data_IF_745588741640
#
_entry.id   IF_745588741640
#
_cell.length_a   1.000
_cell.length_b   1.000
_cell.length_c   1.000
_cell.angle_alpha   90.00
_cell.angle_beta   90.00
_cell.angle_gamma   90.00
#
_symmetry.space_group_name_H-M   'P 1'
#
loop_
_entity.id
_entity.type
_entity.pdbx_description
1 polymer ?
#
# COMPACT_ATOMS: atom_id res chain seq x y z
N UNK A 1 -4.68 59.07 -12.25
CA UNK A 1 -4.51 57.51 -12.17
C UNK A 1 -6.09 57.19 -11.71
N UNK A 2 -6.33 56.17 -12.25
CA UNK A 2 -7.87 55.66 -11.68
C UNK A 2 -8.48 54.89 -11.15
N UNK A 3 -8.53 55.14 -10.06
CA UNK A 3 -8.88 53.96 -9.02
C UNK A 3 -9.61 52.77 -9.31
N UNK A 4 -10.38 52.79 -10.60
CA UNK A 4 -10.80 52.08 -10.98
C UNK A 4 -9.94 51.06 -11.42
N UNK A 5 -9.16 51.20 -12.40
CA UNK A 5 -7.95 50.67 -13.16
C UNK A 5 -7.31 49.89 -12.10
N UNK A 6 -6.69 50.17 -11.28
CA UNK A 6 -5.85 49.90 -9.93
C UNK A 6 -7.01 48.92 -9.31
N UNK A 7 -8.05 48.94 -8.72
CA UNK A 7 -9.33 47.89 -8.31
C UNK A 7 -9.54 46.81 -9.38
N UNK A 8 -9.67 46.93 -10.67
CA UNK A 8 -8.96 45.86 -11.63
C UNK A 8 -8.20 44.80 -11.48
N UNK A 9 -6.98 45.64 -11.27
CA UNK A 9 -5.75 45.10 -11.30
C UNK A 9 -5.66 43.89 -9.76
N UNK A 10 -5.81 44.98 -8.86
CA UNK A 10 -5.38 43.80 -7.23
C UNK A 10 -6.92 42.66 -7.76
N UNK A 11 -7.85 43.06 -7.67
CA UNK A 11 -9.16 41.71 -8.60
C UNK A 11 -8.43 40.67 -9.28
N UNK A 12 -7.35 41.06 -10.26
CA UNK A 12 -7.11 39.93 -11.47
C UNK A 12 -5.76 39.23 -10.44
N UNK A 13 -4.90 40.10 -9.73
CA UNK A 13 -3.66 39.06 -8.92
C UNK A 13 -4.32 38.50 -7.86
N UNK A 14 -5.25 38.59 -7.24
CA UNK A 14 -5.89 38.04 -5.88
C UNK A 14 -6.55 36.61 -6.51
N UNK A 15 -7.01 36.85 -7.85
CA UNK A 15 -7.70 35.72 -8.38
C UNK A 15 -6.85 34.65 -9.47
N UNK A 16 -5.19 35.03 -9.54
CA UNK A 16 -4.54 34.61 -10.17
C UNK A 16 -3.40 33.97 -9.16
N UNK A 17 -3.57 34.76 -8.19
CA UNK A 17 -2.60 34.18 -6.64
C UNK A 17 -3.33 32.94 -5.72
N UNK A 18 -4.97 33.23 -6.06
CA UNK A 18 -5.62 32.22 -5.40
C UNK A 18 -5.97 30.92 -6.16
N UNK A 19 -5.70 31.01 -8.12
CA UNK A 19 -5.66 29.82 -9.09
C UNK A 19 -4.34 29.08 -8.66
N UNK A 20 -3.41 29.96 -8.56
CA UNK A 20 -2.08 29.10 -7.79
C UNK A 20 -1.83 28.31 -6.66
N UNK A 21 -2.28 28.93 -6.10
CA UNK A 21 -2.48 28.10 -4.50
C UNK A 21 -3.12 26.89 -4.47
N UNK A 22 -4.25 26.98 -4.88
CA UNK A 22 -5.23 25.58 -5.26
C UNK A 22 -4.10 24.72 -6.24
N UNK A 23 -3.71 25.06 -7.00
CA UNK A 23 -2.61 24.26 -8.35
C UNK A 23 -1.74 23.45 -7.13
N UNK A 24 -0.92 24.10 -6.41
CA UNK A 24 -0.07 24.40 -5.48
C UNK A 24 -0.45 22.77 -4.30
N UNK A 25 -1.85 22.96 -3.90
CA UNK A 25 -2.59 22.28 -3.07
C UNK A 25 -2.94 20.91 -3.64
N UNK A 26 -3.16 20.83 -4.70
CA UNK A 26 -3.23 19.56 -5.56
C UNK A 26 -2.19 18.81 -5.38
N UNK A 27 -1.45 19.85 -6.59
CA UNK A 27 0.00 18.82 -6.72
C UNK A 27 0.88 18.42 -5.45
N UNK A 28 0.74 19.58 -4.37
CA UNK A 28 1.19 18.99 -2.85
C UNK A 28 0.34 17.38 -2.74
N UNK A 29 -0.39 17.66 -2.89
CA UNK A 29 -1.49 16.35 -1.81
C UNK A 29 -1.41 15.12 -3.35
N UNK A 30 -0.80 14.90 -4.77
CA UNK A 30 -0.41 13.99 -5.28
C UNK A 30 0.95 13.94 -4.71
N UNK A 31 2.24 14.54 -4.64
CA UNK A 31 3.22 14.62 -4.51
C UNK A 31 3.12 13.60 -2.75
N UNK A 32 2.28 14.26 -1.83
CA UNK A 32 1.84 13.23 -0.71
C UNK A 32 2.07 11.77 -1.24
N UNK A 33 0.85 11.58 -1.54
CA UNK A 33 0.08 10.13 -2.24
C UNK A 33 0.93 9.79 -2.58
N UNK A 34 1.96 9.99 -3.17
CA UNK A 34 3.13 9.39 -4.33
C UNK A 34 4.59 8.72 -3.36
N UNK A 35 4.53 9.47 -2.76
CA UNK A 35 5.73 9.44 -1.58
C UNK A 35 5.15 8.30 -0.43
N UNK A 36 3.63 8.18 -0.35
CA UNK A 36 3.07 7.11 0.91
C UNK A 36 3.01 5.88 0.27
N UNK A 37 2.69 5.68 -1.17
CA UNK A 37 2.63 4.60 -1.80
C UNK A 37 3.40 3.98 -2.58
N UNK A 38 5.19 5.17 -2.31
CA UNK A 38 6.39 4.50 -2.15
C UNK A 38 7.18 3.54 -1.01
N UNK A 39 6.77 4.31 0.28
CA UNK A 39 6.97 3.73 1.47
C UNK A 39 6.51 2.28 1.62
N UNK A 40 5.11 2.39 0.96
CA UNK A 40 4.34 1.17 1.28
C UNK A 40 5.10 -0.25 0.71
N UNK A 41 5.19 0.48 -0.80
CA UNK A 41 6.19 -0.79 -1.39
C UNK A 41 7.26 -1.17 -1.17
N UNK A 42 8.31 0.07 -0.31
CA UNK A 42 9.55 -0.65 0.55
C UNK A 42 8.73 -1.43 1.48
N UNK A 43 8.33 -0.94 2.48
CA UNK A 43 7.70 -1.70 3.78
C UNK A 43 7.28 -3.59 2.84
N UNK A 44 6.18 -3.22 1.88
CA UNK A 44 6.02 -4.37 1.37
C UNK A 44 7.22 -5.17 1.15
N UNK A 45 7.79 -4.73 0.28
CA UNK A 45 9.58 -5.37 -0.21
C UNK A 45 10.43 -5.79 0.93
N UNK A 46 10.32 -5.33 2.12
CA UNK A 46 11.17 -4.74 3.67
C UNK A 46 10.30 -6.46 4.39
N UNK A 47 9.45 -6.47 4.21
CA UNK A 47 8.24 -7.33 5.08
C UNK A 47 8.28 -8.91 4.28
N UNK A 48 9.19 -9.10 3.01
CA UNK A 48 9.51 -10.39 2.52
C UNK A 48 10.65 -11.34 3.44
N UNK A 49 10.05 -12.31 4.44
CA UNK A 49 11.28 -13.07 4.56
C UNK A 49 11.80 -14.63 4.24
N UNK A 50 12.31 -15.39 4.46
CA UNK A 50 12.34 -16.55 3.65
C UNK A 50 11.68 -17.70 4.23
N UNK A 51 11.20 -18.10 3.60
CA UNK A 51 9.52 -19.30 4.24
C UNK A 51 10.70 -20.40 4.71
N UNK A 52 10.73 -21.27 6.06
CA UNK A 52 11.34 -22.09 6.32
C UNK A 52 10.95 -23.44 5.51
N UNK A 53 10.16 -24.23 4.56
CA UNK A 53 9.78 -25.02 4.11
C UNK A 53 10.12 -24.46 2.62
N UNK A 54 10.00 -23.62 1.71
CA UNK A 54 10.26 -23.52 0.26
C UNK A 54 11.22 -22.73 -0.04
N UNK A 55 11.94 -22.22 1.08
CA UNK A 55 13.05 -20.83 1.08
C UNK A 55 13.07 -20.12 0.08
N UNK A 56 11.71 -19.92 -0.18
CA UNK A 56 10.96 -18.53 -1.21
C UNK A 56 10.81 -17.09 -0.50
N UNK A 57 10.71 -16.10 -0.75
CA UNK A 57 10.79 -14.81 -0.21
C UNK A 57 9.50 -14.76 -0.12
N UNK A 58 8.86 -14.12 0.95
CA UNK A 58 7.12 -14.20 0.98
C UNK A 58 6.58 -13.74 2.29
N UNK A 59 5.65 -13.13 2.48
CA UNK A 59 5.33 -12.40 3.35
C UNK A 59 4.65 -14.03 4.02
N UNK A 60 5.17 -13.75 5.30
CA UNK A 60 5.52 -15.25 6.44
C UNK A 60 3.89 -15.60 7.44
N UNK A 61 2.95 -15.85 7.41
CA UNK A 61 2.39 -15.94 8.38
C UNK A 61 2.85 -17.08 9.63
N UNK A 62 2.24 -16.54 10.74
CA UNK A 62 2.80 -17.29 11.97
C UNK A 62 1.53 -18.09 12.28
N UNK A 63 2.38 -19.47 12.35
CA UNK A 63 1.49 -20.77 12.76
C UNK A 63 2.06 -21.01 13.94
N UNK A 64 0.76 -21.57 15.02
CA UNK A 64 1.13 -22.18 16.41
C UNK A 64 2.15 -23.36 16.13
N UNK A 65 1.61 -23.73 14.86
CA UNK A 65 2.21 -25.36 14.80
C UNK A 65 3.96 -25.46 13.90
N UNK A 66 3.69 -24.97 13.12
CA UNK A 66 5.09 -24.60 12.10
C UNK A 66 5.89 -23.82 11.89
N UNK A 67 5.34 -22.32 12.86
CA UNK A 67 6.47 -21.15 12.84
C UNK A 67 6.03 -20.34 11.57
N UNK A 68 6.74 -19.55 11.27
CA UNK A 68 6.58 -18.61 10.21
C UNK A 68 6.77 -19.68 8.67
N UNK A 69 5.69 -19.91 8.22
CA UNK A 69 5.77 -19.97 6.65
C UNK A 69 4.64 -19.14 5.66
N UNK A 70 5.34 -19.78 4.10
CA UNK A 70 4.53 -19.14 3.32
C UNK A 70 2.84 -19.05 3.13
N UNK A 71 2.06 -18.42 2.86
CA UNK A 71 0.57 -19.03 2.78
C UNK A 71 0.37 -20.10 1.70
N UNK A 72 1.39 -20.55 0.71
CA UNK A 72 1.33 -21.47 -0.45
C UNK A 72 1.75 -22.76 0.05
N UNK A 73 2.66 -22.54 0.82
CA UNK A 73 3.05 -23.41 2.37
C UNK A 73 2.03 -24.03 3.46
N UNK A 74 1.30 -23.44 3.64
CA UNK A 74 0.22 -23.05 4.52
C UNK A 74 -0.94 -23.58 3.78
N UNK A 75 -0.98 -23.58 2.77
CA UNK A 75 -2.21 -24.21 2.27
C UNK A 75 -1.89 -25.69 1.93
N UNK A 76 -0.86 -26.07 1.57
CA UNK A 76 -0.86 -27.43 1.16
C UNK A 76 -0.37 -28.12 2.41
N UNK A 77 -0.20 -27.63 3.79
CA UNK A 77 -0.74 -28.33 5.22
C UNK A 77 -1.79 -28.62 5.26
N UNK A 78 -2.45 -27.85 4.95
CA UNK A 78 -4.16 -28.02 5.14
C UNK A 78 -4.68 -28.44 4.46
N UNK A 79 -4.52 -28.68 2.98
CA UNK A 79 -4.85 -29.57 2.47
C UNK A 79 -4.91 -30.95 2.51
N UNK A 80 -3.50 -31.71 2.36
CA UNK A 80 -2.63 -32.56 3.26
C UNK A 80 -3.97 -33.44 4.09
N UNK A 81 -3.66 -32.37 5.26
CA UNK A 81 -4.57 -32.46 6.68
C UNK A 81 -5.82 -33.17 6.38
N UNK A 82 -6.09 -32.40 5.36
CA UNK A 82 -7.58 -32.80 4.92
C UNK A 82 -7.96 -34.18 4.31
N UNK A 83 -7.00 -34.58 3.70
CA UNK A 83 -6.80 -35.75 2.77
C UNK A 83 -7.08 -36.78 3.38
N UNK A 84 -5.63 -36.88 4.52
CA UNK A 84 -5.49 -37.76 5.91
C UNK A 84 -7.14 -38.03 6.66
N UNK A 85 -7.81 -37.02 7.08
CA UNK A 85 -8.67 -36.99 7.66
C UNK A 85 -9.57 -37.79 6.99
N UNK A 86 -9.88 -37.62 5.45
CA UNK A 86 -11.00 -37.83 4.79
C UNK A 86 -10.69 -39.54 4.70
N UNK A 87 -9.54 -39.91 4.74
CA UNK A 87 -9.05 -41.61 4.62
C UNK A 87 -8.98 -42.21 5.24
N UNK A 88 -9.81 -41.59 6.32
CA UNK A 88 -9.59 -42.05 8.25
C UNK A 88 -10.94 -42.33 8.28
N UNK A 89 -12.17 -41.59 7.86
CA UNK A 89 -13.54 -41.57 7.82
C UNK A 89 -13.92 -42.92 6.92
N UNK A 90 -13.31 -43.18 5.54
CA UNK A 90 -13.15 -43.95 4.57
C UNK A 90 -13.26 -45.00 5.18
N UNK A 91 -12.27 -45.27 6.25
CA UNK A 91 -12.08 -47.03 6.18
C UNK A 91 -13.01 -47.28 7.73
#
# INVERSE_FOLDING_TARGET
>A
MNRLQSRSRCMTLMIVMLVAAVVLLVCAWFATAAMIAAAAGIVGLCSLRECRICHQFASLIRTDQYGAVCPTCQRMILEGRQQELLERRAK
#
